data_IF_907479130047
#
_entry.id   IF_907479130047
#
_cell.length_a   1.000
_cell.length_b   1.000
_cell.length_c   1.000
_cell.angle_alpha   90.00
_cell.angle_beta   90.00
_cell.angle_gamma   90.00
#
_symmetry.space_group_name_H-M   'P 1'
#
loop_
_entity.id
_entity.type
_entity.pdbx_description
1 polymer ?
#
# COMPACT_ATOMS: atom_id res chain seq x y z
N UNK A 1 -6.21 -4.56 -26.36
CA UNK A 1 -4.82 -4.94 -26.62
C UNK A 1 -4.24 -3.86 -25.37
N UNK A 2 -4.65 -3.07 -25.24
CA UNK A 2 -4.28 -1.58 -24.29
C UNK A 2 -4.41 -1.97 -23.28
N UNK A 3 -5.69 -2.35 -22.72
CA UNK A 3 -6.70 -2.50 -21.56
C UNK A 3 -5.36 -3.73 -21.13
N UNK A 4 -5.45 -4.78 -22.07
CA UNK A 4 -4.80 -6.12 -21.21
C UNK A 4 -3.08 -5.88 -20.86
N UNK A 5 -2.71 -5.21 -21.33
CA UNK A 5 -1.27 -4.35 -21.33
C UNK A 5 -1.09 -3.47 -19.81
N UNK A 6 -2.29 -3.19 -19.73
CA UNK A 6 -2.39 -2.14 -18.55
C UNK A 6 -2.66 -3.31 -17.25
N UNK A 7 -3.10 -4.31 -17.40
CA UNK A 7 -3.56 -4.97 -16.09
C UNK A 7 -2.53 -6.24 -15.72
N UNK A 8 -1.97 -6.29 -16.70
CA UNK A 8 -0.75 -7.09 -16.94
C UNK A 8 0.36 -6.77 -16.11
N UNK A 9 0.54 -5.42 -15.82
CA UNK A 9 1.55 -4.92 -14.57
C UNK A 9 1.27 -5.35 -13.84
N UNK A 10 2.24 -6.48 -13.17
CA UNK A 10 2.26 -6.42 -11.25
C UNK A 10 2.70 -5.29 -10.93
N UNK A 11 1.99 -4.79 -10.06
CA UNK A 11 2.84 -3.93 -8.66
C UNK A 11 2.63 -4.83 -7.23
N UNK A 12 3.44 -3.92 -6.85
CA UNK A 12 4.01 -4.10 -5.75
C UNK A 12 4.01 -3.09 -4.70
N UNK A 13 3.52 -2.91 -3.42
CA UNK A 13 3.18 -2.07 -2.67
C UNK A 13 4.53 -1.97 -1.47
N UNK A 14 5.40 -1.10 -1.46
CA UNK A 14 6.26 -0.86 -0.31
C UNK A 14 5.86 -0.10 0.88
N UNK A 15 5.68 -0.27 2.00
CA UNK A 15 6.13 0.48 2.92
C UNK A 15 7.36 0.90 3.45
N UNK A 16 7.14 1.95 3.83
CA UNK A 16 8.66 2.82 4.36
C UNK A 16 8.19 3.55 5.76
N UNK A 17 8.83 3.70 6.83
CA UNK A 17 8.46 4.66 7.83
C UNK A 17 9.70 5.52 8.12
N UNK A 18 9.04 7.01 8.44
CA UNK A 18 9.60 7.96 8.19
C UNK A 18 9.77 8.69 9.41
N UNK A 19 9.10 8.03 10.74
CA UNK A 19 9.14 8.19 11.92
C UNK A 19 10.64 8.42 12.56
N UNK A 20 10.77 8.98 13.14
CA UNK A 20 12.29 9.16 13.67
C UNK A 20 12.75 8.35 14.68
N UNK A 21 12.37 7.64 15.46
CA UNK A 21 12.27 6.34 15.96
C UNK A 21 13.07 4.76 15.11
N UNK A 22 11.88 4.83 13.91
CA UNK A 22 12.59 4.09 12.92
C UNK A 22 13.88 4.52 12.49
N UNK A 23 13.96 6.04 12.05
CA UNK A 23 14.90 6.28 11.34
C UNK A 23 16.18 5.77 12.17
N UNK A 24 16.05 6.24 13.70
CA UNK A 24 17.18 5.93 14.89
C UNK A 24 17.48 4.66 14.64
N UNK A 25 16.63 3.47 14.67
CA UNK A 25 17.00 2.11 14.54
C UNK A 25 17.86 1.84 13.38
N UNK A 26 17.46 1.95 11.81
CA UNK A 26 18.24 2.16 10.98
C UNK A 26 19.33 2.38 11.04
N UNK A 27 19.58 3.40 11.96
CA UNK A 27 21.19 3.83 11.58
C UNK A 27 21.92 3.27 12.68
N UNK A 28 21.32 2.71 13.86
CA UNK A 28 21.86 1.76 14.73
C UNK A 28 22.38 0.43 13.89
N UNK A 29 21.37 0.09 13.40
CA UNK A 29 21.42 -1.28 12.53
C UNK A 29 22.98 -1.07 11.71
N UNK A 30 22.70 0.04 11.00
CA UNK A 30 24.01 0.38 9.81
C UNK A 30 25.33 0.56 10.33
N UNK A 31 24.77 0.99 11.55
CA UNK A 31 26.58 1.31 12.22
C UNK A 31 27.04 0.14 12.95
N UNK A 32 25.77 -0.91 13.38
CA UNK A 32 26.35 -2.31 13.88
C UNK A 32 27.29 -3.37 12.72
N UNK A 33 26.96 -2.65 11.08
CA UNK A 33 27.00 -3.34 10.00
C UNK A 33 28.73 -3.06 9.67
N UNK A 34 28.93 -1.51 9.80
CA UNK A 34 29.75 -0.73 9.59
C UNK A 34 30.97 -1.47 10.65
N UNK A 35 30.38 -1.34 11.70
CA UNK A 35 31.17 -1.85 12.70
C UNK A 35 31.80 -3.82 13.01
N UNK A 36 31.38 -4.55 11.79
CA UNK A 36 31.22 -5.64 11.55
C UNK A 36 32.09 -5.79 10.22
N UNK A 37 32.11 -4.48 9.60
CA UNK A 37 32.94 -4.59 8.32
C UNK A 37 34.58 -4.26 8.97
N UNK A 38 34.69 -2.97 9.69
CA UNK A 38 35.52 -2.96 10.15
C UNK A 38 36.45 -3.95 11.03
N UNK A 39 35.93 -4.73 11.79
CA UNK A 39 36.35 -5.93 12.58
C UNK A 39 36.74 -6.56 11.83
N UNK A 40 36.47 -7.34 10.52
CA UNK A 40 36.39 -8.83 9.97
C UNK A 40 37.51 -8.87 9.93
N UNK A 41 38.69 -8.31 9.45
CA UNK A 41 39.75 -8.87 9.69
C UNK A 41 39.98 -9.58 11.47
N UNK A 42 39.62 -8.41 12.55
CA UNK A 42 39.91 -8.81 13.94
C UNK A 42 39.27 -10.26 14.23
N UNK A 43 37.79 -10.23 14.13
CA UNK A 43 37.11 -11.40 13.82
C UNK A 43 37.30 -13.07 12.90
N UNK A 44 37.99 -12.56 11.58
CA UNK A 44 38.56 -14.23 10.93
C UNK A 44 39.80 -14.33 11.67
N UNK A 45 40.63 -13.85 12.32
CA UNK A 45 42.03 -14.28 12.93
C UNK A 45 41.44 -14.99 14.82
N UNK A 46 40.04 -14.52 15.22
CA UNK A 46 39.50 -14.99 16.26
C UNK A 46 39.16 -16.48 15.40
N UNK A 47 38.52 -16.46 15.06
CA UNK A 47 37.80 -17.92 14.46
C UNK A 47 38.95 -18.83 13.79
N UNK A 48 40.31 -18.23 13.53
CA UNK A 48 41.25 -19.07 13.14
C UNK A 48 41.77 -19.60 13.94
N UNK A 49 42.12 -18.94 15.22
CA UNK A 49 42.63 -19.04 16.03
C UNK A 49 41.87 -19.84 17.45
N UNK A 50 41.03 -19.46 17.53
CA UNK A 50 39.74 -20.28 18.33
C UNK A 50 39.07 -20.90 18.17
N UNK A 51 38.54 -20.50 16.74
CA UNK A 51 37.26 -22.10 16.35
C UNK A 51 36.31 -21.64 16.65
N UNK A 52 35.62 -19.80 16.91
CA UNK A 52 34.99 -19.30 17.46
C UNK A 52 34.50 -17.81 16.63
N UNK A 53 33.36 -18.48 15.76
CA UNK A 53 32.21 -17.12 15.32
C UNK A 53 31.84 -16.18 15.88
N UNK A 54 32.32 -15.08 15.84
CA UNK A 54 32.00 -13.62 16.22
C UNK A 54 31.15 -12.95 15.24
N UNK A 55 31.17 -13.07 14.01
CA UNK A 55 30.27 -12.97 13.55
C UNK A 55 28.79 -12.64 14.05
N UNK A 56 27.96 -11.28 13.84
CA UNK A 56 26.25 -11.68 14.11
C UNK A 56 25.68 -11.87 12.70
N UNK A 57 26.71 -11.31 11.65
CA UNK A 57 25.87 -11.61 10.26
C UNK A 57 26.65 -12.16 9.49
N UNK A 58 26.56 -12.92 8.12
CA UNK A 58 27.05 -13.66 7.82
C UNK A 58 28.47 -12.81 7.35
N UNK A 59 29.62 -13.02 6.81
CA UNK A 59 30.78 -12.57 6.71
C UNK A 59 31.09 -12.10 5.39
N UNK A 60 30.20 -13.37 4.08
CA UNK A 60 30.39 -13.49 3.07
C UNK A 60 29.12 -12.47 2.46
N UNK A 61 28.24 -12.34 3.25
CA UNK A 61 26.98 -11.15 2.83
C UNK A 61 27.14 -9.92 3.30
N UNK A 62 28.38 -9.66 3.78
CA UNK A 62 28.90 -8.21 4.12
C UNK A 62 29.06 -7.58 3.01
N UNK A 63 28.66 -5.82 3.20
CA UNK A 63 28.89 -5.22 2.05
C UNK A 63 30.73 -4.72 1.79
N UNK A 64 30.82 -4.47 0.76
CA UNK A 64 32.17 -3.72 0.45
C UNK A 64 32.05 -2.75 -0.05
N UNK A 65 31.18 -1.73 -0.38
CA UNK A 65 31.29 -0.54 -0.81
C UNK A 65 29.79 0.18 0.02
N UNK A 66 29.86 1.02 -0.28
CA UNK A 66 28.55 1.97 0.14
C UNK A 66 27.17 2.31 -0.66
N UNK A 67 27.48 1.36 -2.41
CA UNK A 67 26.45 1.27 -3.40
C UNK A 67 25.93 -0.06 -2.30
N UNK A 68 26.58 -0.82 -2.13
CA UNK A 68 25.89 -2.61 -1.77
C UNK A 68 25.65 -2.18 -0.06
N UNK A 69 26.25 -1.49 0.59
CA UNK A 69 25.40 -0.92 2.13
C UNK A 69 24.22 -0.52 1.79
N UNK A 70 23.81 0.34 0.82
CA UNK A 70 22.48 0.74 0.98
C UNK A 70 21.74 -0.67 0.02
N UNK A 71 22.22 -0.96 -0.67
CA UNK A 71 21.54 -2.22 -1.39
C UNK A 71 21.36 -3.28 -0.30
N UNK A 72 22.25 -3.35 0.99
CA UNK A 72 21.91 -4.58 1.96
C UNK A 72 20.86 -3.81 2.54
N UNK A 73 20.91 -2.58 2.87
CA UNK A 73 19.73 -2.04 4.01
C UNK A 73 18.03 -1.83 3.82
N UNK A 74 18.65 -1.69 2.33
CA UNK A 74 17.33 -2.16 1.12
C UNK A 74 16.76 -3.56 1.41
N UNK A 75 17.34 -4.55 1.83
CA UNK A 75 17.33 -5.94 1.19
C UNK A 75 17.06 -6.70 2.73
N UNK A 76 17.73 -6.16 3.54
CA UNK A 76 18.14 -6.71 4.87
C UNK A 76 17.39 -6.12 6.00
N UNK A 77 17.68 -5.07 5.97
CA UNK A 77 16.79 -4.14 6.82
C UNK A 77 15.36 -3.51 6.53
N UNK A 78 14.75 -4.34 7.56
CA UNK A 78 12.47 -4.10 7.10
C UNK A 78 12.29 -3.46 8.60
N UNK A 79 12.08 -2.83 8.59
CA UNK A 79 11.35 -2.83 10.32
C UNK A 79 9.76 -3.50 10.59
N UNK A 80 9.36 -4.07 11.60
CA UNK A 80 8.66 -4.80 11.67
C UNK A 80 7.11 -4.02 11.37
N UNK A 81 7.06 -2.79 11.74
CA UNK A 81 5.84 -1.86 11.48
C UNK A 81 6.01 -1.93 9.77
N UNK A 82 6.71 -2.15 9.11
CA UNK A 82 6.39 -1.39 7.50
C UNK A 82 5.98 -3.08 6.79
N UNK A 83 6.67 -4.32 7.69
CA UNK A 83 6.13 -5.67 7.34
C UNK A 83 4.72 -5.83 7.23
N UNK A 84 4.29 -5.68 8.60
CA UNK A 84 3.00 -5.51 9.15
C UNK A 84 2.28 -4.17 8.13
N UNK A 85 2.19 -3.22 7.74
CA UNK A 85 1.41 -2.53 6.97
C UNK A 85 1.67 -2.95 5.31
N UNK A 86 2.14 -3.77 4.72
CA UNK A 86 2.40 -4.23 3.26
C UNK A 86 1.75 -5.65 4.34
N UNK A 87 2.06 -6.37 4.82
CA UNK A 87 0.68 -7.36 4.83
C UNK A 87 -0.49 -6.99 4.82
N UNK A 88 -0.92 -6.05 5.95
CA UNK A 88 -2.28 -5.17 6.09
C UNK A 88 -2.52 -5.00 4.32
N UNK A 89 -1.69 -4.36 3.47
CA UNK A 89 -2.55 -3.71 2.81
C UNK A 89 -2.62 -5.12 1.64
N UNK A 90 -1.55 -5.78 1.40
CA UNK A 90 -2.29 -7.08 0.37
C UNK A 90 -2.88 -7.79 0.76
N UNK A 91 -3.58 -8.14 2.14
CA UNK A 91 -4.60 -8.31 2.56
C UNK A 91 -6.25 -7.74 2.24
N UNK A 92 -5.90 -6.39 2.62
CA UNK A 92 -6.76 -5.83 1.97
C UNK A 92 -7.29 -5.85 0.56
N UNK A 93 -6.38 -5.82 0.30
CA UNK A 93 -5.95 -5.89 -1.64
C UNK A 93 -6.98 -7.29 -2.18
N UNK A 94 -6.79 -8.39 -1.45
CA UNK A 94 -7.29 -9.81 -1.59
C UNK A 94 -8.58 -9.82 -1.26
N UNK A 95 -8.55 -9.48 0.21
CA UNK A 95 -10.28 -9.36 0.70
C UNK A 95 -11.56 -8.57 -0.27
N UNK A 96 -10.32 -7.40 -0.99
CA UNK A 96 -11.52 -6.88 -1.84
C UNK A 96 -11.48 -7.08 -3.18
N UNK A 97 -11.31 -8.28 -3.64
CA UNK A 97 -10.74 -8.24 -4.89
C UNK A 97 -10.20 -7.46 -5.61
N UNK A 98 -9.34 -6.54 -5.28
CA UNK A 98 -8.87 -5.86 -6.34
C UNK A 98 -8.50 -5.23 -7.40
N UNK A 99 -8.18 -6.55 -8.05
CA UNK A 99 -7.79 -6.73 -9.27
C UNK A 99 -8.71 -6.73 -10.26
N UNK A 100 -9.91 -7.11 -9.75
CA UNK A 100 -10.97 -7.03 -10.58
C UNK A 100 -11.58 -6.14 -11.01
N UNK A 101 -11.06 -4.88 -9.77
CA UNK A 101 -11.79 -3.71 -9.57
C UNK A 101 -10.69 -3.24 -10.69
N UNK A 102 -9.59 -3.13 -10.47
CA UNK A 102 -8.56 -2.80 -11.24
C UNK A 102 -8.95 -2.59 -12.49
N UNK A 103 -8.88 -3.98 -13.10
CA UNK A 103 -9.26 -4.21 -14.41
C UNK A 103 -10.78 -3.29 -14.88
N UNK A 104 -11.55 -2.97 -14.39
CA UNK A 104 -12.64 -2.65 -14.96
C UNK A 104 -12.51 -1.16 -14.87
N UNK A 105 -11.64 -0.35 -13.87
CA UNK A 105 -11.32 1.26 -13.93
C UNK A 105 -10.13 1.04 -14.72
N UNK A 106 -9.35 0.46 -15.51
CA UNK A 106 -8.35 0.52 -16.55
C UNK A 106 -9.51 0.28 -17.86
N UNK A 107 -10.24 -0.11 -17.90
CA UNK A 107 -11.14 -0.17 -18.79
C UNK A 107 -11.54 0.89 -19.14
N UNK A 108 -12.15 1.75 -18.21
CA UNK A 108 -13.18 2.68 -18.06
C UNK A 108 -11.74 4.13 -18.26
N UNK A 109 -10.71 4.04 -17.15
CA UNK A 109 -9.77 4.90 -17.83
C UNK A 109 -9.21 5.24 -19.47
N UNK A 110 -8.82 4.03 -20.13
CA UNK A 110 -8.87 4.02 -21.42
C UNK A 110 -10.54 4.16 -22.72
N UNK A 111 -10.96 4.03 -21.81
CA UNK A 111 -12.10 4.21 -23.02
C UNK A 111 -12.83 5.22 -22.55
N UNK A 112 -13.32 5.88 -21.20
CA UNK A 112 -13.78 7.24 -21.19
C UNK A 112 -12.69 8.42 -20.54
N UNK A 113 -11.31 7.72 -20.63
CA UNK A 113 -10.48 8.75 -20.02
C UNK A 113 -10.84 9.20 -18.12
N UNK A 114 -12.00 8.31 -17.74
CA UNK A 114 -12.07 8.35 -15.62
C UNK A 114 -12.17 6.67 -15.01
N UNK A 115 -11.47 6.96 -14.79
CA UNK A 115 -11.77 5.86 -13.84
C UNK A 115 -11.97 6.04 -12.13
N UNK A 116 -13.10 5.53 -11.71
CA UNK A 116 -13.72 5.93 -10.47
C UNK A 116 -13.54 4.82 -9.03
N UNK A 117 -12.84 5.15 -7.90
CA UNK A 117 -12.68 3.98 -7.12
C UNK A 117 -13.32 4.78 -5.32
N UNK A 118 -14.24 3.94 -4.77
CA UNK A 118 -14.59 4.30 -3.53
C UNK A 118 -14.14 3.36 -2.23
N UNK A 119 -13.52 4.09 -1.55
CA UNK A 119 -13.09 3.44 -0.25
C UNK A 119 -14.07 3.85 0.83
N UNK A 120 -14.52 2.81 1.96
CA UNK A 120 -15.35 3.09 2.89
C UNK A 120 -14.62 2.14 3.87
N UNK A 121 -14.97 2.69 5.72
CA UNK A 121 -14.50 2.33 6.03
C UNK A 121 -16.07 1.70 6.91
N UNK A 122 -16.25 0.39 6.80
CA UNK A 122 -17.06 -0.39 7.88
C UNK A 122 -16.86 -0.68 8.92
N UNK A 123 -17.87 -0.34 10.21
CA UNK A 123 -17.46 -0.52 11.70
C UNK A 123 -17.57 -2.48 11.68
N UNK A 124 -16.66 -3.26 11.52
CA UNK A 124 -16.93 -4.38 11.95
C UNK A 124 -16.20 -5.08 10.66
N UNK A 125 -16.23 -4.53 9.58
CA UNK A 125 -16.02 -5.51 8.46
C UNK A 125 -14.39 -4.71 7.60
N UNK A 126 -13.98 -3.37 8.47
CA UNK A 126 -12.82 -2.96 7.79
C UNK A 126 -13.20 -2.11 6.44
N UNK A 127 -12.19 -1.68 5.70
CA UNK A 127 -11.56 -0.95 4.81
C UNK A 127 -12.50 -2.03 3.44
N UNK A 128 -13.32 -1.79 3.07
CA UNK A 128 -13.90 -1.91 1.42
C UNK A 128 -13.22 -0.87 0.64
N UNK A 129 -13.36 -1.26 -0.43
CA UNK A 129 -12.94 -0.53 -2.00
C UNK A 129 -14.04 -1.14 -3.05
N UNK A 130 -14.73 0.14 -3.36
CA UNK A 130 -15.78 -0.23 -4.60
C UNK A 130 -15.26 0.38 -5.69
N UNK A 131 -15.69 -0.80 -6.85
CA UNK A 131 -15.68 -0.29 -7.87
C UNK A 131 -16.79 1.31 -8.67
N UNK A 132 -16.66 2.07 -8.70
CA UNK A 132 -18.01 3.19 -8.90
C UNK A 132 -18.19 3.34 -10.34
N UNK A 133 -19.25 3.20 -11.29
CA UNK A 133 -19.19 3.38 -12.74
C UNK A 133 -19.12 4.95 -12.96
N UNK A 134 -18.39 5.54 -13.75
CA UNK A 134 -18.62 6.86 -13.97
C UNK A 134 -19.60 7.04 -14.33
N UNK A 135 -20.65 6.34 -15.10
CA UNK A 135 -21.76 6.72 -15.80
C UNK A 135 -22.77 7.39 -14.10
N UNK A 136 -23.12 6.71 -13.47
CA UNK A 136 -23.48 6.99 -12.59
C UNK A 136 -22.99 8.36 -11.46
N UNK A 137 -21.84 8.52 -11.95
CA UNK A 137 -21.27 9.52 -11.12
C UNK A 137 -21.62 11.23 -11.15
N UNK A 138 -21.70 12.23 -10.26
CA UNK A 138 -22.18 13.04 -10.51
C UNK A 138 -21.32 14.37 -9.57
N UNK A 139 -20.56 15.21 -10.84
CA UNK A 139 -19.78 15.88 -9.73
C UNK A 139 -20.00 17.63 -10.32
N UNK A 140 -19.35 18.42 -9.73
CA UNK A 140 -19.69 19.93 -10.19
C UNK A 140 -18.31 19.73 -11.29
N UNK A 141 -18.84 21.28 -11.94
CA UNK A 141 -17.55 21.72 -13.14
C UNK A 141 -16.43 21.68 -12.73
N UNK A 142 -15.56 21.49 -13.45
CA UNK A 142 -14.08 21.50 -13.17
C UNK A 142 -13.49 22.08 -14.07
N UNK A 143 -12.49 22.85 -14.28
CA UNK A 143 -11.14 23.30 -14.89
C UNK A 143 -9.88 22.76 -14.64
N UNK A 144 -9.64 21.51 -13.34
CA UNK A 144 -8.61 21.61 -12.75
C UNK A 144 -9.01 19.98 -13.18
N UNK A 145 -7.40 19.28 -14.00
CA UNK A 145 -7.21 17.96 -14.42
C UNK A 145 -6.84 17.20 -12.79
N UNK A 146 -7.36 17.45 -11.91
CA UNK A 146 -6.88 17.19 -10.34
C UNK A 146 -8.38 17.31 -9.74
N UNK A 147 -8.98 18.01 -10.20
CA UNK A 147 -10.55 17.95 -9.78
C UNK A 147 -10.42 18.41 -8.27
N UNK A 148 -9.22 19.50 -8.23
CA UNK A 148 -9.49 20.51 -6.71
C UNK A 148 -10.24 21.62 -6.54
N UNK A 149 -10.69 22.41 -8.05
CA UNK A 149 -11.85 23.44 -8.03
C UNK A 149 -13.37 22.16 -7.70
N UNK A 150 -13.40 21.26 -7.71
CA UNK A 150 -14.68 20.16 -7.65
C UNK A 150 -15.08 20.54 -5.79
N UNK A 151 -16.26 21.03 -5.66
CA UNK A 151 -16.76 20.84 -4.43
C UNK A 151 -18.50 20.28 -4.07
N UNK A 152 -18.49 19.81 -4.93
CA UNK A 152 -19.57 18.55 -4.96
C UNK A 152 -19.04 17.23 -5.92
N UNK A 153 -19.48 16.12 -4.95
CA UNK A 153 -19.47 14.73 -5.72
C UNK A 153 -20.57 13.81 -5.00
N UNK A 154 -21.01 13.01 -6.06
CA UNK A 154 -22.73 12.14 -5.48
C UNK A 154 -22.35 11.15 -6.80
N UNK A 155 -22.91 9.50 -6.32
CA UNK A 155 -22.68 8.55 -6.37
C UNK A 155 -24.40 8.80 -6.54
N UNK A 156 -24.73 8.24 -7.67
CA UNK A 156 -26.10 7.87 -8.28
C UNK A 156 -26.53 6.01 -7.69
N UNK A 157 -27.00 5.71 -7.09
CA UNK A 157 -27.30 4.39 -6.75
C UNK A 157 -28.93 3.90 -6.23
N UNK A 158 -29.68 3.02 -7.04
CA UNK A 158 -30.56 2.11 -7.03
C UNK A 158 -30.82 1.21 -6.07
N UNK A 159 -31.25 1.51 -4.62
CA UNK A 159 -31.15 0.64 -3.70
C UNK A 159 -32.26 0.15 -3.61
N UNK A 160 -32.56 -1.31 -2.80
CA UNK A 160 -33.77 -1.86 -2.23
C UNK A 160 -34.40 -0.89 -0.94
N UNK A 161 -36.25 -0.75 -1.19
CA UNK A 161 -36.18 -0.10 -0.01
C UNK A 161 -36.09 -0.04 1.47
N UNK A 162 -36.04 -1.37 1.39
CA UNK A 162 -35.34 -2.01 3.02
C UNK A 162 -34.14 -1.85 3.46
N UNK A 163 -33.37 -1.25 2.71
CA UNK A 163 -32.05 -0.52 2.71
C UNK A 163 -31.84 0.70 2.75
N UNK A 164 -33.02 1.21 2.31
CA UNK A 164 -33.22 3.07 2.26
C UNK A 164 -33.47 3.10 3.41
N UNK A 165 -34.30 2.34 4.08
CA UNK A 165 -34.91 2.42 5.25
C UNK A 165 -33.84 2.29 6.69
N UNK A 166 -33.05 1.89 6.38
CA UNK A 166 -31.58 1.35 7.09
C UNK A 166 -30.47 2.33 7.21
N UNK A 167 -30.75 3.18 5.71
CA UNK A 167 -29.52 4.57 5.65
C UNK A 167 -30.57 5.55 6.25
N UNK A 168 -31.74 5.96 6.23
CA UNK A 168 -32.56 6.87 6.71
C UNK A 168 -33.58 6.39 7.79
N UNK A 169 -34.08 6.15 9.17
CA UNK A 169 -34.91 5.42 9.47
C UNK A 169 -36.14 6.47 9.75
N UNK A 170 -35.55 7.44 9.24
CA UNK A 170 -37.37 9.09 9.65
C UNK A 170 -37.81 9.00 8.59
N UNK A 171 -37.71 7.72 7.36
CA UNK A 171 -38.10 7.85 6.16
C UNK A 171 -39.58 7.09 6.62
N UNK A 172 -40.67 7.98 6.29
CA UNK A 172 -42.28 7.78 6.47
C UNK A 172 -42.65 6.88 5.39
N UNK A 173 -43.40 6.55 5.46
CA UNK A 173 -44.72 5.15 4.21
C UNK A 173 -45.17 6.09 3.11
N UNK A 174 -45.01 7.82 3.88
CA UNK A 174 -45.74 8.78 2.80
C UNK A 174 -44.28 9.06 1.45
N UNK A 175 -43.08 8.87 2.19
CA UNK A 175 -41.88 9.51 1.59
C UNK A 175 -41.68 8.61 0.55
N UNK A 176 -41.97 7.19 1.10
CA UNK A 176 -41.24 5.84 -0.13
C UNK A 176 -42.51 5.74 -1.18
N UNK A 177 -43.72 6.03 -1.17
CA UNK A 177 -44.86 6.35 -1.64
C UNK A 177 -45.10 7.02 -3.02
N UNK A 178 -43.99 8.72 -2.98
CA UNK A 178 -43.63 9.75 -4.24
C UNK A 178 -42.39 9.03 -4.92
#
# INVERSE_FOLDING_TARGET
VVVNGMSDRLFKVKAYAEDAMSAEKRNEFQKQIEGEIIAKPLFNQIEEEFGINVFQTNPEELPESDAEMELYMNMKYKPAIEIAQEVAIDTLFSENHYNDIRGRVDYDLTTLGIGITKHEFLPGEGVKINYVDPANVVYSYTEDPHFKDCFYWGEIKTVPMTELIKIDPSLTDADLNE
#
